data_IF_163014118382
#
_entry.id   IF_163014118382
#
_cell.length_a   1.000
_cell.length_b   1.000
_cell.length_c   1.000
_cell.angle_alpha   90.00
_cell.angle_beta   90.00
_cell.angle_gamma   90.00
#
_symmetry.space_group_name_H-M   'P 1'
#
loop_
_entity.id
_entity.type
_entity.pdbx_description
1 polymer ?
#
# COMPACT_ATOMS: atom_id res chain seq x y z
N UNK A 1 21.76 -27.22 -54.59
CA UNK A 1 22.55 -27.80 -54.24
C UNK A 1 23.42 -27.29 -55.28
N UNK A 2 24.75 -26.77 -54.08
CA UNK A 2 25.74 -26.10 -55.22
C UNK A 2 25.79 -25.32 -55.87
N UNK A 3 27.05 -23.93 -55.75
CA UNK A 3 27.92 -23.82 -55.53
C UNK A 3 28.81 -23.08 -56.51
N UNK A 4 29.11 -22.21 -56.55
CA UNK A 4 30.79 -21.77 -56.75
C UNK A 4 30.70 -20.53 -57.35
N UNK A 5 31.45 -19.59 -56.44
CA UNK A 5 32.10 -18.24 -56.82
C UNK A 5 33.11 -17.99 -58.09
N UNK A 6 32.96 -16.85 -58.96
CA UNK A 6 34.26 -16.35 -59.45
C UNK A 6 33.95 -15.02 -59.62
N UNK A 7 35.30 -14.54 -59.06
CA UNK A 7 36.27 -13.06 -59.19
C UNK A 7 37.14 -13.16 -59.68
N UNK A 8 37.73 -12.46 -60.94
CA UNK A 8 38.41 -11.45 -61.14
C UNK A 8 38.40 -10.76 -62.00
N UNK A 9 39.20 -10.08 -62.60
CA UNK A 9 40.19 -9.04 -62.09
C UNK A 9 40.28 -7.23 -61.97
N UNK A 10 41.01 -6.27 -61.79
CA UNK A 10 41.41 -5.04 -61.71
C UNK A 10 41.22 -4.73 -63.24
N UNK A 11 40.90 -3.33 -63.57
CA UNK A 11 42.10 -2.10 -62.78
C UNK A 11 41.17 -0.83 -63.30
N UNK A 12 42.19 0.38 -62.48
CA UNK A 12 41.73 1.65 -63.15
C UNK A 12 40.72 2.51 -63.80
N UNK A 13 40.70 3.46 -63.12
CA UNK A 13 41.21 4.85 -63.86
C UNK A 13 41.05 6.07 -63.00
N UNK A 14 41.70 6.90 -62.55
CA UNK A 14 42.68 8.33 -61.96
C UNK A 14 41.07 9.01 -62.01
N UNK A 15 41.54 9.62 -60.79
CA UNK A 15 41.02 11.18 -60.25
C UNK A 15 42.23 12.34 -60.27
N UNK A 16 42.20 13.47 -60.92
CA UNK A 16 43.10 14.44 -61.05
C UNK A 16 43.28 15.32 -59.40
N UNK A 17 44.09 15.92 -59.27
CA UNK A 17 45.43 15.90 -57.86
C UNK A 17 44.93 17.23 -57.93
N UNK A 18 45.11 17.38 -56.21
CA UNK A 18 45.44 18.93 -55.66
C UNK A 18 44.82 19.40 -54.33
N UNK A 19 45.88 18.88 -53.46
CA UNK A 19 45.58 18.97 -51.62
C UNK A 19 46.40 18.31 -50.64
N UNK A 20 47.58 19.37 -50.17
CA UNK A 20 48.24 19.13 -49.44
C UNK A 20 47.89 18.50 -47.86
N UNK A 21 48.29 18.07 -47.71
CA UNK A 21 47.70 18.09 -46.15
C UNK A 21 48.40 17.60 -45.04
N UNK A 22 48.68 18.27 -43.90
CA UNK A 22 49.63 18.12 -43.06
C UNK A 22 50.50 17.30 -42.02
N UNK A 23 51.14 16.94 -41.10
CA UNK A 23 51.31 15.92 -40.88
C UNK A 23 51.18 15.25 -39.55
N UNK A 24 51.04 14.08 -38.91
CA UNK A 24 50.64 13.61 -38.00
C UNK A 24 51.68 13.25 -36.75
N UNK A 25 51.21 13.51 -35.22
CA UNK A 25 51.97 13.10 -33.95
C UNK A 25 52.46 11.91 -33.88
N UNK A 26 53.74 11.79 -33.62
CA UNK A 26 54.41 10.83 -33.47
C UNK A 26 54.20 10.61 -31.79
N UNK A 27 53.86 9.38 -31.13
CA UNK A 27 53.65 8.92 -29.94
C UNK A 27 55.51 8.47 -29.38
N UNK A 28 56.16 9.30 -27.91
CA UNK A 28 56.80 9.26 -27.63
C UNK A 28 56.78 7.67 -26.46
N UNK A 29 58.21 6.76 -26.05
CA UNK A 29 58.17 5.97 -25.38
C UNK A 29 57.69 6.63 -24.23
N UNK A 30 57.58 5.49 -23.28
CA UNK A 30 57.42 5.33 -21.86
C UNK A 30 58.57 5.71 -20.82
N UNK A 31 58.60 6.09 -19.99
CA UNK A 31 59.83 6.32 -18.91
C UNK A 31 60.29 5.01 -18.00
N UNK A 32 61.03 5.21 -17.99
CA UNK A 32 61.92 3.35 -16.84
C UNK A 32 60.88 3.22 -15.25
N UNK A 33 61.00 2.31 -14.68
CA UNK A 33 60.57 1.76 -13.59
C UNK A 33 61.22 2.32 -12.28
N UNK A 34 60.69 3.10 -11.19
CA UNK A 34 60.71 3.52 -9.63
C UNK A 34 61.06 1.99 -9.19
N UNK A 35 62.88 2.59 -8.16
CA UNK A 35 62.98 1.34 -7.68
C UNK A 35 62.49 1.02 -6.33
N UNK A 36 62.59 -0.25 -5.95
CA UNK A 36 62.14 -0.57 -4.43
C UNK A 36 62.21 0.01 -3.46
N UNK A 37 61.12 0.20 -2.78
CA UNK A 37 60.77 0.82 -1.41
C UNK A 37 61.48 -0.05 -0.27
N UNK A 38 62.42 0.61 0.83
CA UNK A 38 62.46 -0.28 2.01
C UNK A 38 61.37 -0.65 2.80
N UNK A 39 61.74 -1.33 3.34
CA UNK A 39 61.16 -2.24 4.05
C UNK A 39 60.60 -1.88 5.68
N UNK A 40 59.09 -2.04 6.02
CA UNK A 40 58.73 -1.38 7.16
C UNK A 40 59.00 -1.83 8.39
N UNK A 41 59.21 -1.25 9.48
CA UNK A 41 60.05 -1.38 10.47
C UNK A 41 58.34 -1.65 11.58
N UNK A 42 58.06 -2.68 12.18
CA UNK A 42 57.20 -3.21 13.49
C UNK A 42 57.90 -2.19 14.25
N UNK A 43 56.62 -1.58 15.20
CA UNK A 43 56.29 -1.48 16.47
C UNK A 43 55.33 -1.29 16.78
N UNK A 44 54.87 -1.95 18.05
CA UNK A 44 53.77 -2.33 18.87
C UNK A 44 53.23 -1.07 19.66
N UNK A 45 52.39 -0.93 20.11
CA UNK A 45 51.57 0.28 20.87
C UNK A 45 50.69 1.06 20.44
N UNK A 46 49.71 1.50 20.32
CA UNK A 46 48.69 0.88 21.51
C UNK A 46 47.53 2.45 21.27
N UNK A 47 46.47 0.72 21.40
CA UNK A 47 44.92 2.30 22.03
C UNK A 47 44.83 3.68 21.75
N UNK A 48 44.20 3.96 20.71
CA UNK A 48 43.14 5.02 20.88
C UNK A 48 42.44 6.14 19.83
N UNK A 49 42.09 4.72 18.52
CA UNK A 49 40.72 5.07 18.09
C UNK A 49 39.98 4.15 18.05
N UNK A 50 39.19 3.93 19.09
CA UNK A 50 37.85 2.41 19.01
C UNK A 50 36.85 3.32 19.43
N UNK A 51 36.59 4.76 20.04
CA UNK A 51 35.47 4.89 20.95
C UNK A 51 35.12 5.90 19.93
N UNK A 52 35.21 6.50 18.65
CA UNK A 52 34.40 6.82 18.10
C UNK A 52 32.62 6.11 17.37
N UNK A 53 33.07 5.22 16.48
CA UNK A 53 32.09 4.30 16.11
C UNK A 53 31.57 3.32 17.32
N UNK A 54 32.11 2.86 17.71
CA UNK A 54 31.81 2.12 18.82
C UNK A 54 30.50 2.90 19.87
N UNK A 55 30.65 4.13 20.41
CA UNK A 55 30.15 4.96 21.22
C UNK A 55 28.78 5.09 20.87
N UNK A 56 28.31 5.17 18.93
CA UNK A 56 27.83 5.53 18.58
C UNK A 56 27.01 4.00 17.75
N UNK A 57 27.13 3.22 18.00
CA UNK A 57 26.88 1.90 17.57
C UNK A 57 25.91 1.17 18.81
N UNK A 58 26.85 1.40 20.47
CA UNK A 58 26.21 1.31 21.57
C UNK A 58 25.25 2.11 21.78
N UNK A 59 24.88 3.63 21.62
CA UNK A 59 24.42 4.46 21.89
C UNK A 59 22.65 3.98 20.79
N UNK A 60 23.05 3.83 19.67
CA UNK A 60 21.88 2.90 19.01
C UNK A 60 21.65 1.81 19.21
N UNK A 61 21.89 0.88 19.66
CA UNK A 61 21.40 -0.62 20.33
C UNK A 61 20.94 -0.44 21.30
N UNK A 62 21.47 0.95 22.34
CA UNK A 62 21.33 1.16 24.11
C UNK A 62 19.75 1.71 23.80
N UNK A 63 19.39 2.78 22.55
CA UNK A 63 18.02 3.64 22.62
C UNK A 63 17.12 2.31 21.86
N UNK A 64 17.48 1.44 20.63
CA UNK A 64 16.61 0.25 20.07
C UNK A 64 15.88 -0.83 21.12
N UNK A 65 17.62 -1.01 22.51
CA UNK A 65 16.86 -2.24 23.36
C UNK A 65 16.28 -1.54 24.13
N UNK A 66 16.35 0.20 24.98
CA UNK A 66 15.69 0.85 25.92
C UNK A 66 14.46 0.87 25.46
N UNK A 67 14.37 1.27 23.62
CA UNK A 67 12.56 0.93 23.13
C UNK A 67 11.80 -0.01 23.64
N UNK A 68 12.72 -1.04 23.07
CA UNK A 68 12.37 -2.12 23.17
C UNK A 68 12.27 -3.15 24.89
N UNK A 69 12.69 -2.47 25.64
CA UNK A 69 12.58 -2.54 26.84
C UNK A 69 11.62 -2.09 28.04
N UNK A 70 11.59 -0.51 27.32
CA UNK A 70 10.45 0.17 27.65
C UNK A 70 9.31 0.11 27.12
N UNK A 71 8.96 -0.61 26.25
CA UNK A 71 8.10 -0.57 25.00
C UNK A 71 7.78 -2.52 25.31
N UNK A 72 8.56 -2.92 26.49
CA UNK A 72 7.98 -4.67 27.25
C UNK A 72 6.93 -3.77 28.44
N UNK A 73 6.58 -3.28 28.72
CA UNK A 73 4.99 -3.23 28.97
C UNK A 73 4.51 -3.72 27.79
N UNK A 74 4.79 -5.22 28.82
CA UNK A 74 3.58 -6.51 28.10
C UNK A 74 2.61 -6.00 29.38
N UNK A 75 1.23 -5.50 28.77
CA UNK A 75 -0.07 -5.75 29.44
C UNK A 75 0.02 -6.47 28.97
N UNK A 76 -0.19 -7.50 29.70
CA UNK A 76 -1.00 -8.88 30.44
C UNK A 76 -2.19 -8.57 29.38
N UNK A 77 -2.58 -8.90 28.40
CA UNK A 77 -4.13 -9.00 27.64
C UNK A 77 -4.60 -9.67 28.70
N UNK A 78 -5.51 -8.54 30.06
CA UNK A 78 -6.69 -8.63 30.35
C UNK A 78 -7.70 -9.12 29.16
N UNK A 79 -7.41 -10.56 29.56
CA UNK A 79 -8.81 -11.06 28.20
C UNK A 79 -9.46 -10.41 27.19
N UNK A 80 -8.67 -9.90 26.16
CA UNK A 80 -9.72 -8.50 25.59
C UNK A 80 -11.09 -9.28 24.65
N UNK A 81 -11.91 -9.46 25.14
CA UNK A 81 -12.90 -10.16 24.49
C UNK A 81 -13.48 -8.62 23.15
N UNK A 82 -13.23 -7.73 23.01
CA UNK A 82 -13.08 -6.67 22.29
C UNK A 82 -12.43 -6.58 21.01
N UNK A 83 -12.92 -5.61 20.14
CA UNK A 83 -12.16 -5.26 18.75
C UNK A 83 -11.16 -4.15 19.08
N UNK A 84 -9.70 -4.31 18.56
CA UNK A 84 -9.17 -3.75 18.81
C UNK A 84 -7.87 -3.41 17.72
N UNK A 85 -8.46 -3.07 16.50
CA UNK A 85 -8.18 -2.77 15.66
C UNK A 85 -7.60 -1.38 14.89
N UNK A 86 -6.53 -0.76 14.34
CA UNK A 86 -6.25 0.54 14.17
C UNK A 86 -7.14 1.10 13.33
N UNK A 87 -7.40 2.32 13.45
CA UNK A 87 -7.96 3.21 12.33
C UNK A 87 -7.46 3.33 11.32
N UNK A 88 -8.28 3.12 9.98
CA UNK A 88 -7.48 2.65 8.70
C UNK A 88 -7.56 1.57 8.19
N UNK A 89 -7.96 0.76 9.16
CA UNK A 89 -7.58 -0.85 9.20
C UNK A 89 -8.60 -1.07 8.14
N UNK A 90 -8.59 -2.49 7.49
CA UNK A 90 -9.54 -2.80 6.53
C UNK A 90 -9.96 -4.03 7.34
N UNK A 91 -11.07 -4.44 6.90
CA UNK A 91 -11.78 -5.57 7.30
C UNK A 91 -12.17 -6.39 6.24
N UNK A 92 -12.39 -7.88 6.65
CA UNK A 92 -13.37 -8.70 5.63
C UNK A 92 -14.03 -9.45 6.63
N UNK A 93 -15.37 -9.32 6.79
CA UNK A 93 -16.57 -9.61 8.20
C UNK A 93 -17.22 -10.71 7.38
N UNK A 94 -17.08 -11.70 6.20
CA UNK A 94 -17.94 -12.14 5.78
C UNK A 94 -18.03 -13.68 6.55
N UNK A 95 -17.67 -14.02 7.27
CA UNK A 95 -17.44 -15.26 8.10
C UNK A 95 -18.42 -14.71 9.50
N UNK A 96 -18.81 -13.22 9.52
CA UNK A 96 -19.51 -12.73 10.85
C UNK A 96 -20.67 -12.84 11.02
N UNK A 97 -21.19 -13.69 11.80
CA UNK A 97 -22.90 -13.83 12.06
C UNK A 97 -22.99 -12.40 12.22
N UNK A 98 -24.69 -13.04 13.28
CA UNK A 98 -25.12 -12.34 14.05
C UNK A 98 -24.37 -11.58 14.90
N UNK A 99 -23.36 -12.83 15.81
CA UNK A 99 -22.77 -12.29 16.40
C UNK A 99 -20.87 -12.15 16.28
N UNK A 100 -20.45 -11.39 15.95
CA UNK A 100 -19.30 -11.12 15.37
C UNK A 100 -18.34 -11.23 16.66
N UNK A 101 -17.23 -11.89 16.48
CA UNK A 101 -16.09 -12.51 17.37
C UNK A 101 -15.24 -11.88 16.47
N UNK A 102 -13.75 -11.76 17.65
CA UNK A 102 -12.65 -11.13 16.71
C UNK A 102 -12.20 -12.29 16.14
N UNK A 103 -12.48 -13.69 16.37
CA UNK A 103 -11.68 -14.66 15.58
C UNK A 103 -12.28 -14.57 14.20
N UNK A 104 -13.52 -14.11 13.60
CA UNK A 104 -14.62 -13.88 12.80
C UNK A 104 -13.89 -13.06 11.32
N UNK A 105 -13.44 -11.71 12.64
CA UNK A 105 -12.86 -10.77 11.30
C UNK A 105 -11.36 -10.71 11.17
N UNK A 106 -11.44 -11.04 9.68
CA UNK A 106 -10.18 -10.81 8.83
C UNK A 106 -9.43 -9.61 8.49
N UNK A 107 -8.57 -9.12 8.91
CA UNK A 107 -7.55 -7.63 8.42
C UNK A 107 -6.66 -8.46 7.07
N UNK A 108 -7.22 -7.38 5.77
CA UNK A 108 -6.99 -7.83 4.76
C UNK A 108 -6.71 -5.97 4.05
N UNK A 109 -5.81 -6.53 3.02
CA UNK A 109 -5.22 -5.25 2.40
C UNK A 109 -6.77 -4.36 1.61
N UNK A 110 -6.79 -3.03 2.00
CA UNK A 110 -7.67 -2.16 1.46
C UNK A 110 -8.23 -2.23 -0.05
N UNK A 111 -7.01 -2.90 -0.83
CA UNK A 111 -7.23 -2.97 -1.74
C UNK A 111 -8.12 -4.39 -2.36
N UNK A 112 -8.51 -4.83 -1.28
CA UNK A 112 -8.78 -6.58 -1.68
C UNK A 112 -10.27 -6.45 -1.76
N UNK A 113 -11.01 -7.28 -2.81
CA UNK A 113 -12.41 -7.02 -2.94
C UNK A 113 -13.27 -7.52 -2.10
N UNK A 114 -12.97 -8.49 -0.69
CA UNK A 114 -13.61 -8.70 0.04
C UNK A 114 -13.10 -8.06 1.69
N UNK A 115 -12.45 -6.93 1.22
CA UNK A 115 -12.14 -6.42 2.63
C UNK A 115 -13.36 -4.87 2.24
N UNK A 116 -14.57 -5.40 2.70
CA UNK A 116 -15.79 -4.10 2.54
C UNK A 116 -15.94 -2.86 3.89
N UNK A 117 -15.35 -3.63 4.77
CA UNK A 117 -15.23 -2.21 5.80
C UNK A 117 -13.97 -2.12 6.20
N UNK A 118 -13.72 -0.35 6.77
CA UNK A 118 -12.55 0.06 7.56
C UNK A 118 -12.84 1.02 8.59
N UNK A 119 -12.12 0.96 9.30
CA UNK A 119 -12.11 1.45 10.95
C UNK A 119 -11.78 2.68 10.78
N UNK A 120 -13.03 3.40 10.92
CA UNK A 120 -13.37 5.11 11.19
C UNK A 120 -12.68 5.77 12.27
N UNK A 121 -13.14 4.79 13.32
CA UNK A 121 -13.57 5.18 14.52
C UNK A 121 -13.40 4.20 15.88
N UNK A 122 -12.84 4.54 17.16
CA UNK A 122 -12.88 4.05 18.21
C UNK A 122 -13.54 4.60 19.27
N UNK A 123 -13.91 3.67 19.62
CA UNK A 123 -14.86 4.52 21.39
C UNK A 123 -14.66 3.62 23.00
N UNK A 124 -15.06 3.90 23.74
CA UNK A 124 -15.23 3.39 25.20
C UNK A 124 -16.17 3.83 25.43
N UNK A 125 -17.33 2.67 26.23
CA UNK A 125 -18.23 3.08 26.65
C UNK A 125 -19.61 2.69 25.52
N UNK A 126 -20.51 3.68 25.59
CA UNK A 126 -21.52 3.55 24.94
C UNK A 126 -21.10 3.63 23.54
N UNK A 127 -21.42 3.43 22.75
CA UNK A 127 -21.59 3.42 21.00
C UNK A 127 -21.67 5.48 21.00
N UNK A 128 -20.41 5.61 20.26
CA UNK A 128 -21.15 6.85 19.73
C UNK A 128 -20.37 7.03 18.07
N UNK A 129 -20.88 6.26 17.28
CA UNK A 129 -20.51 6.71 15.68
C UNK A 129 -21.32 7.42 15.21
N UNK A 130 -21.03 8.66 14.40
CA UNK A 130 -21.24 9.77 13.95
C UNK A 130 -22.73 9.54 13.44
N UNK A 131 -23.20 8.43 13.09
CA UNK A 131 -24.54 8.41 12.20
C UNK A 131 -24.53 7.24 11.99
N UNK A 132 -25.93 6.76 11.68
CA UNK A 132 -26.24 5.19 11.28
C UNK A 132 -25.72 4.21 10.18
N UNK A 133 -25.08 5.19 8.96
CA UNK A 133 -24.49 4.38 8.07
C UNK A 133 -23.14 3.70 8.69
N UNK A 134 -22.54 4.00 10.03
CA UNK A 134 -21.86 3.15 10.53
C UNK A 134 -22.08 1.89 10.77
N UNK A 135 -20.96 0.80 10.47
CA UNK A 135 -21.06 -0.40 11.16
C UNK A 135 -20.18 -0.31 12.23
N UNK A 136 -20.73 -1.46 13.47
CA UNK A 136 -20.57 -1.43 14.51
C UNK A 136 -19.62 -2.66 14.77
N UNK A 137 -18.50 -2.81 15.75
CA UNK A 137 -17.92 -3.75 16.12
C UNK A 137 -17.76 -3.54 17.70
N UNK A 138 -18.34 -4.35 18.90
CA UNK A 138 -18.47 -4.21 20.36
C UNK A 138 -18.13 -5.41 21.02
N UNK A 139 -17.44 -5.10 22.15
CA UNK A 139 -16.96 -5.90 22.78
C UNK A 139 -15.93 -5.67 24.07
N UNK A 140 -16.14 -5.86 24.94
CA UNK A 140 -15.21 -5.80 26.61
C UNK A 140 -15.18 -4.31 26.93
N UNK A 141 -16.40 -3.52 26.77
CA UNK A 141 -16.35 -1.99 27.23
C UNK A 141 -15.99 -0.97 26.57
N UNK A 142 -15.75 -1.66 25.06
CA UNK A 142 -15.26 -0.64 23.79
C UNK A 142 -15.85 -0.70 22.31
N UNK A 143 -15.85 -0.34 21.58
CA UNK A 143 -16.29 -0.46 20.04
C UNK A 143 -15.99 0.23 19.13
N UNK A 144 -15.32 -0.16 17.91
CA UNK A 144 -14.87 0.60 16.74
C UNK A 144 -16.46 0.83 15.58
N UNK A 145 -16.78 2.09 15.19
CA UNK A 145 -17.42 2.54 14.07
C UNK A 145 -16.61 1.81 12.84
N UNK A 146 -17.41 1.32 11.94
CA UNK A 146 -16.68 1.08 10.92
C UNK A 146 -17.01 1.91 9.41
N UNK A 147 -16.49 2.49 8.58
CA UNK A 147 -17.35 2.60 7.49
C UNK A 147 -16.81 1.87 6.08
N UNK A 148 -17.86 1.96 5.36
CA UNK A 148 -17.67 1.21 4.17
C UNK A 148 -16.51 1.51 3.02
N UNK A 149 -15.87 -0.24 2.93
CA UNK A 149 -14.96 0.16 1.86
C UNK A 149 -15.38 -0.42 0.47
N UNK A 150 -16.14 0.18 -0.20
CA UNK A 150 -16.58 -0.32 -1.64
C UNK A 150 -16.24 0.89 -2.94
N UNK A 151 -15.77 -0.40 -3.55
CA UNK A 151 -15.45 -0.43 -5.17
C UNK A 151 -16.34 0.71 -6.04
N UNK A 152 -15.88 1.53 -6.87
CA UNK A 152 -16.66 2.14 -7.93
C UNK A 152 -16.80 1.18 -8.79
N UNK A 153 -18.27 1.19 -9.27
CA UNK A 153 -18.70 -0.24 -10.63
C UNK A 153 -19.32 -1.50 -9.80
N UNK A 154 -18.33 -1.45 -9.03
CA UNK A 154 -19.27 -2.59 -8.21
C UNK A 154 -20.58 -2.72 -7.52
N UNK A 155 -21.33 -4.23 -7.30
CA UNK A 155 -22.47 -4.41 -6.86
C UNK A 155 -22.62 -5.00 -5.49
N UNK A 156 -23.54 -4.17 -4.75
CA UNK A 156 -24.07 -4.79 -3.15
C UNK A 156 -25.15 -4.71 -2.74
N UNK A 157 -25.64 -5.34 -1.65
CA UNK A 157 -26.75 -5.87 -1.19
C UNK A 157 -26.56 -5.42 0.21
N UNK A 158 -27.69 -4.62 0.92
CA UNK A 158 -27.13 -3.97 2.47
C UNK A 158 -27.83 -5.49 3.09
N UNK A 159 -27.23 -6.28 4.18
CA UNK A 159 -27.82 -7.11 5.10
C UNK A 159 -28.57 -6.19 6.02
N UNK A 160 -30.24 -6.72 6.15
CA UNK A 160 -31.05 -5.81 6.84
C UNK A 160 -30.99 -5.90 8.25
N UNK A 161 -29.62 -7.04 8.93
CA UNK A 161 -29.47 -7.63 10.57
C UNK A 161 -28.44 -7.00 10.93
N UNK A 162 -27.02 -6.77 9.92
CA UNK A 162 -26.17 -5.74 10.11
C UNK A 162 -25.80 -4.62 9.69
N UNK A 163 -26.33 -4.31 8.86
CA UNK A 163 -26.64 -3.05 8.10
C UNK A 163 -25.26 -2.65 7.34
N UNK A 164 -24.65 -4.45 6.98
CA UNK A 164 -23.43 -4.30 5.95
C UNK A 164 -23.22 -4.78 4.70
N UNK A 165 -22.56 -3.86 3.77
CA UNK A 165 -22.89 -4.19 2.72
C UNK A 165 -22.06 -5.80 2.15
N UNK A 166 -22.35 -6.47 1.40
CA UNK A 166 -22.09 -7.77 0.60
C UNK A 166 -21.70 -7.85 -0.60
N UNK A 167 -21.25 -8.32 -1.07
CA UNK A 167 -20.80 -8.06 -2.82
C UNK A 167 -21.95 -8.91 -3.53
N UNK A 168 -22.12 -8.78 -4.28
CA UNK A 168 -23.33 -9.73 -5.02
C UNK A 168 -23.10 -9.29 -6.80
N UNK A 169 -23.79 -10.00 -7.31
CA UNK A 169 -23.79 -9.83 -8.85
C UNK A 169 -24.77 -8.42 -9.30
N UNK A 170 -23.93 -8.00 -10.21
CA UNK A 170 -24.89 -6.44 -10.79
C UNK A 170 -26.15 -6.88 -12.04
N UNK A 171 -27.04 -7.63 -11.17
CA UNK A 171 -28.68 -7.41 -11.59
C UNK A 171 -29.71 -7.20 -10.33
N UNK A 172 -30.73 -6.50 -10.98
CA UNK A 172 -31.38 -5.80 -10.20
C UNK A 172 -32.22 -7.03 -9.50
N UNK A 173 -32.29 -6.20 -8.16
CA UNK A 173 -32.83 -6.90 -7.00
C UNK A 173 -34.16 -8.02 -7.29
N UNK A 174 -34.77 -9.27 -6.62
CA UNK A 174 -35.42 -10.11 -6.85
C UNK A 174 -36.90 -9.43 -6.30
N UNK A 175 -36.52 -8.80 -5.34
CA UNK A 175 -37.39 -8.12 -4.06
C UNK A 175 -36.77 -6.55 -3.99
N UNK A 176 -38.10 -5.88 -3.91
CA UNK A 176 -38.05 -4.23 -3.70
C UNK A 176 -37.63 -3.90 -2.45
N UNK A 177 -37.37 -4.87 -1.49
CA UNK A 177 -36.96 -4.99 0.31
C UNK A 177 -35.78 -5.20 -0.30
N UNK A 178 -35.00 -6.20 -0.88
CA UNK A 178 -33.85 -6.20 -1.10
C UNK A 178 -33.32 -5.79 -2.59
N UNK A 179 -33.20 -4.25 -2.31
CA UNK A 179 -32.38 -3.56 -3.61
C UNK A 179 -30.85 -3.92 -3.93
N UNK A 180 -30.46 -4.02 -5.34
CA UNK A 180 -28.94 -3.77 -5.22
C UNK A 180 -28.67 -2.97 -5.30
N UNK A 181 -27.32 -2.16 -5.14
CA UNK A 181 -26.89 -0.74 -4.90
C UNK A 181 -25.51 -1.41 -6.09
N UNK A 182 -25.28 -0.49 -6.90
CA UNK A 182 -24.14 0.21 -7.70
C UNK A 182 -23.69 0.86 -7.14
N UNK A 183 -21.90 1.24 -6.87
CA UNK A 183 -21.41 2.50 -6.66
C UNK A 183 -21.48 3.24 -7.57
N UNK A 184 -21.72 4.31 -8.03
CA UNK A 184 -21.80 5.63 -8.95
C UNK A 184 -20.26 6.15 -8.72
N UNK A 185 -20.39 6.58 -7.54
CA UNK A 185 -19.09 7.51 -7.27
C UNK A 185 -18.82 7.05 -5.89
N UNK A 186 -17.33 7.29 -5.91
CA UNK A 186 -16.76 7.48 -4.51
C UNK A 186 -16.18 8.63 -4.26
N UNK A 187 -16.68 9.56 -3.15
CA UNK A 187 -15.81 11.14 -2.48
C UNK A 187 -15.04 10.87 -1.76
N UNK A 188 -13.82 10.84 -1.44
CA UNK A 188 -13.15 10.36 -0.31
C UNK A 188 -12.71 11.97 -0.05
N UNK A 189 -12.61 12.23 1.52
CA UNK A 189 -12.32 13.44 2.06
C UNK A 189 -13.73 14.46 1.80
N UNK A 190 -15.01 14.11 1.44
CA UNK A 190 -16.50 14.93 1.38
C UNK A 190 -17.66 13.89 2.24
N UNK A 191 -18.26 14.74 3.23
CA UNK A 191 -19.40 14.43 3.85
C UNK A 191 -20.37 15.10 3.10
N UNK A 192 -20.74 15.39 2.09
CA UNK A 192 -21.93 16.30 1.16
C UNK A 192 -22.80 15.60 0.34
N UNK A 193 -23.70 14.60 0.92
CA UNK A 193 -25.01 13.91 0.73
C UNK A 193 -26.10 14.40 -1.31
N UNK A 194 -25.43 16.00 -1.25
CA UNK A 194 -25.55 16.97 -1.77
C UNK A 194 -24.99 16.47 -3.27
N UNK A 195 -23.49 16.32 -3.06
CA UNK A 195 -22.86 15.64 -4.30
C UNK A 195 -23.21 14.44 -5.01
N UNK A 196 -24.60 14.03 -4.93
CA UNK A 196 -25.05 13.09 -5.88
C UNK A 196 -26.28 13.24 -6.44
N UNK A 197 -26.05 12.76 -7.67
CA UNK A 197 -27.31 13.10 -8.61
C UNK A 197 -29.21 13.09 -8.15
N UNK A 198 -29.90 13.33 -8.28
CA UNK A 198 -31.05 13.57 -8.01
C UNK A 198 -31.98 11.85 -7.74
N UNK A 199 -31.57 10.93 -8.74
CA UNK A 199 -32.12 9.51 -8.81
C UNK A 199 -31.06 8.74 -7.84
N UNK A 200 -30.24 9.42 -7.29
CA UNK A 200 -29.03 8.18 -6.75
C UNK A 200 -29.03 8.36 -5.28
N UNK A 201 -28.78 7.65 -4.33
CA UNK A 201 -28.52 7.18 -3.05
C UNK A 201 -27.22 6.96 -2.69
N UNK A 202 -27.02 8.80 -1.60
CA UNK A 202 -26.17 9.39 -1.09
C UNK A 202 -26.03 7.92 0.22
N UNK A 203 -24.88 7.92 0.78
CA UNK A 203 -24.21 7.03 1.56
C UNK A 203 -23.18 7.89 2.08
N UNK A 204 -23.03 8.30 3.44
CA UNK A 204 -22.18 9.61 3.92
C UNK A 204 -21.48 9.23 4.95
N UNK A 205 -20.23 9.07 5.23
CA UNK A 205 -19.69 9.35 6.69
C UNK A 205 -18.88 10.06 6.93
N UNK A 206 -18.82 10.77 7.96
CA UNK A 206 -18.57 12.51 8.18
C UNK A 206 -16.98 12.04 9.12
N UNK A 207 -16.64 11.21 9.20
CA UNK A 207 -15.94 11.17 10.50
C UNK A 207 -14.77 9.37 10.19
N UNK A 208 -14.29 9.66 9.52
CA UNK A 208 -13.47 10.29 7.98
C UNK A 208 -14.47 10.73 7.00
N UNK A 209 -14.35 11.60 6.47
CA UNK A 209 -15.45 12.09 5.69
C UNK A 209 -15.21 11.55 4.42
N UNK A 210 -16.48 11.30 4.06
CA UNK A 210 -16.82 10.17 2.92
C UNK A 210 -18.35 10.00 2.51
N UNK A 211 -18.30 10.24 0.86
CA UNK A 211 -19.42 10.14 0.51
C UNK A 211 -19.74 8.95 -0.82
N UNK A 212 -20.30 8.08 -1.03
CA UNK A 212 -21.04 7.12 -1.84
C UNK A 212 -22.12 7.86 -2.59
N UNK A 213 -22.56 7.17 -4.20
CA UNK A 213 -23.54 7.95 -4.48
C UNK A 213 -23.32 6.39 -5.14
N UNK A 214 -24.57 6.03 -5.02
CA UNK A 214 -25.71 4.77 -5.33
C UNK A 214 -26.46 4.96 -6.29
N UNK A 215 -26.09 3.53 -7.57
CA UNK A 215 -27.40 3.70 -7.73
C UNK A 215 -28.41 2.74 -7.45
N UNK A 216 -29.09 2.63 -7.90
CA UNK A 216 -30.41 1.37 -6.88
C UNK A 216 -31.09 0.56 -8.06
N UNK A 217 -30.40 -0.55 -8.68
CA UNK A 217 -30.97 -1.47 -9.51
C UNK A 217 -32.22 -2.29 -9.27
N UNK A 218 -33.14 -1.74 -9.35
CA UNK A 218 -34.55 -2.23 -9.49
C UNK A 218 -35.04 -2.81 -10.45
N UNK A 219 -35.76 -3.58 -10.20
CA UNK A 219 -36.51 -4.50 -11.62
C UNK A 219 -37.71 -3.44 -12.01
N UNK A 220 -37.23 -3.06 -13.03
CA UNK A 220 -38.46 -2.05 -14.28
C UNK A 220 -39.64 -3.01 -13.88
N UNK A 221 -40.70 -2.72 -13.68
CA UNK A 221 -41.90 -3.48 -13.07
C UNK A 221 -42.64 -3.56 -14.77
#
# INVERSE_FOLDING_TARGET
>A
MTGDTKYPPGDHWNAPPGGYAPPGPQFAPPPPPPAPAPAPKKSAVGKRIGAALGAVVLVIAAKVGLNLLLHRHVDRPASSNGFDYPIGTCLNLAKAGIMVKPSDVQVEPCSSPTALSKVAKKYKGSKNCPNDNYGTLEGGGSGLCLEDNLTVGSCYHQALISHMFASIACKPGALSSDPTFRVAARHDGVDDPGSCESDQQAVNFPEPPLTYCMDVLERSG
#
